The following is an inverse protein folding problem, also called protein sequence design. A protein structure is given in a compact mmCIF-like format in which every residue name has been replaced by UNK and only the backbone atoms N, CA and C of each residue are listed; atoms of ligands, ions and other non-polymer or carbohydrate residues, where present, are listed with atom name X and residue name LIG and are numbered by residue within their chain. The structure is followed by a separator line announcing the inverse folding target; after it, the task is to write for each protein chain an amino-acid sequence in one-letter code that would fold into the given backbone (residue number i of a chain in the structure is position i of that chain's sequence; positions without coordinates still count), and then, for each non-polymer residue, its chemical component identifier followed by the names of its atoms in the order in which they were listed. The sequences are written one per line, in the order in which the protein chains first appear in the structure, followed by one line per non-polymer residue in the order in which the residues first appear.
data_IF_695580296542
#
_entry.id   IF_695580296542
#
_cell.length_a   1.000
_cell.length_b   1.000
_cell.length_c   1.000
_cell.angle_alpha   90.00
_cell.angle_beta   90.00
_cell.angle_gamma   90.00
#
_symmetry.space_group_name_H-M   'P 1'
#
loop_
_entity.id
_entity.type
_entity.pdbx_description
1 polymer ?
#
# COMPACT_ATOMS: atom_id res chain seq x y z
N UNK A 1 5.60 -6.09 -14.90
CA UNK A 1 5.24 -5.50 -13.55
C UNK A 1 6.45 -4.66 -12.62
N UNK A 2 6.36 -4.03 -12.32
CA UNK A 2 7.28 -3.30 -10.90
C UNK A 2 6.62 -3.39 -9.85
N UNK A 3 7.76 -3.10 -8.59
CA UNK A 3 7.05 -3.21 -7.29
C UNK A 3 8.49 -2.61 -6.73
N UNK A 4 8.13 -1.27 -5.68
CA UNK A 4 9.29 -0.88 -5.27
C UNK A 4 8.63 -0.30 -3.99
N UNK A 5 8.89 -0.09 -2.91
CA UNK A 5 8.80 0.67 -1.55
C UNK A 5 9.00 2.28 -1.81
N UNK A 6 7.94 3.05 -1.06
CA UNK A 6 7.34 4.58 -1.11
C UNK A 6 7.73 4.71 0.29
N UNK A 7 8.57 5.69 0.98
CA UNK A 7 8.52 6.63 2.12
C UNK A 7 8.49 7.59 2.37
N UNK A 8 7.65 8.28 2.57
CA UNK A 8 7.23 9.33 2.82
C UNK A 8 6.34 9.92 3.99
N UNK A 9 7.10 11.02 4.95
CA UNK A 9 6.55 11.78 5.87
C UNK A 9 6.47 10.80 6.84
N UNK A 10 7.11 9.80 7.13
CA UNK A 10 7.12 8.62 7.97
C UNK A 10 6.30 7.52 7.71
N UNK A 11 5.80 7.63 6.54
CA UNK A 11 4.88 6.39 6.10
C UNK A 11 5.33 5.75 5.15
N UNK A 12 5.62 4.22 4.57
CA UNK A 12 5.81 3.68 3.91
C UNK A 12 4.65 3.05 3.28
N UNK A 13 4.98 2.99 2.18
CA UNK A 13 3.63 2.04 1.25
C UNK A 13 4.54 1.35 0.33
N UNK A 14 4.24 -0.19 -0.29
CA UNK A 14 4.22 -0.65 -1.46
C UNK A 14 3.70 0.02 -2.72
N UNK A 15 4.11 0.21 -3.83
CA UNK A 15 4.01 0.70 -4.83
C UNK A 15 3.92 -0.85 -5.61
N UNK A 16 2.91 -1.03 -6.59
CA UNK A 16 2.99 -2.06 -7.59
C UNK A 16 2.46 -1.13 -8.56
N UNK A 17 3.45 -1.14 -10.02
CA UNK A 17 3.04 -0.92 -11.09
C UNK A 17 2.73 -2.18 -12.37
N UNK A 18 1.57 -2.16 -12.62
CA UNK A 18 1.14 -3.27 -13.64
C UNK A 18 1.48 -3.01 -15.23
N UNK A 19 1.66 -3.86 -16.10
CA UNK A 19 2.00 -3.77 -17.25
C UNK A 19 1.12 -2.42 -18.20
N UNK A 20 0.03 -3.01 -17.74
CA UNK A 20 -0.84 -1.66 -18.86
C UNK A 20 -0.97 -0.18 -18.11
N UNK A 21 0.13 -0.06 -17.24
CA UNK A 21 0.44 1.77 -16.91
C UNK A 21 -0.39 1.65 -15.40
N UNK A 22 -1.01 0.77 -14.92
CA UNK A 22 -1.71 0.70 -13.90
C UNK A 22 -0.85 1.09 -12.22
N UNK A 23 -1.47 1.81 -11.49
CA UNK A 23 -0.76 1.26 -9.68
C UNK A 23 -1.25 1.15 -8.68
N UNK A 24 -1.22 0.33 -8.19
CA UNK A 24 -1.53 0.64 -6.74
C UNK A 24 -0.58 0.62 -5.75
N UNK A 25 -1.13 1.51 -4.32
CA UNK A 25 -0.17 2.20 -3.80
C UNK A 25 -0.83 1.20 -2.58
N UNK A 26 -0.60 0.35 -1.39
CA UNK A 26 -0.79 -0.40 -0.26
C UNK A 26 0.11 0.10 0.30
N UNK A 27 -0.63 0.54 1.69
CA UNK A 27 0.10 0.87 3.15
C UNK A 27 0.72 0.45 3.85
N UNK A 28 2.46 -0.12 4.10
CA UNK A 28 2.59 -1.08 5.43
C UNK A 28 2.86 -0.82 6.46
N UNK A 29 2.84 -1.58 7.17
CA UNK A 29 2.42 -0.99 8.96
C UNK A 29 4.17 -1.17 9.24
N UNK A 30 4.57 -1.20 10.33
CA UNK A 30 5.92 -1.42 10.91
C UNK A 30 6.77 -2.08 11.14
N UNK A 31 6.27 -3.15 10.53
CA UNK A 31 6.54 -4.30 10.74
C UNK A 31 6.70 -4.74 9.08
N UNK A 32 6.83 -4.00 8.17
CA UNK A 32 6.47 -4.11 6.77
C UNK A 32 5.69 -4.82 5.85
N UNK A 33 4.49 -5.64 6.81
CA UNK A 33 3.71 -5.98 6.42
C UNK A 33 2.63 -5.03 5.98
N UNK A 34 1.54 -5.66 5.17
CA UNK A 34 0.66 -4.85 4.34
C UNK A 34 -0.27 -4.50 5.01
N UNK A 35 -0.91 -3.57 4.99
CA UNK A 35 -1.72 -3.05 6.21
C UNK A 35 -2.88 -3.15 5.23
N UNK A 36 -3.90 -4.33 4.92
CA UNK A 36 -4.60 -4.63 4.83
C UNK A 36 -6.03 -4.05 4.61
N UNK A 37 -6.12 -4.36 6.00
CA UNK A 37 -7.55 -3.47 7.03
C UNK A 37 -7.42 -2.99 7.98
N UNK A 38 -8.00 -1.67 7.66
CA UNK A 38 -7.77 -1.13 9.11
C UNK A 38 -9.79 -1.11 9.36
N UNK A 39 -9.74 -1.27 10.37
CA UNK A 39 -11.51 -1.64 10.96
C UNK A 39 -12.11 0.03 10.96
N UNK A 40 -11.52 0.88 10.93
CA UNK A 40 -12.46 2.47 10.93
C UNK A 40 -13.16 2.38 9.39
N UNK A 41 -12.09 1.91 8.31
CA UNK A 41 -12.58 2.36 7.19
C UNK A 41 -13.39 0.96 6.42
N UNK A 42 -13.10 -0.53 7.03
CA UNK A 42 -13.91 -1.62 7.05
C UNK A 42 -15.01 -1.57 6.82
N UNK A 43 -15.47 -0.08 6.45
CA UNK A 43 -17.73 -0.38 6.51
C UNK A 43 -18.22 -0.82 5.95
N UNK A 44 -18.12 -0.60 5.74
CA UNK A 44 -19.49 -0.57 5.33
C UNK A 44 -19.57 -0.86 5.18
N UNK A 45 -20.21 -0.99 5.04
CA UNK A 45 -20.94 -1.30 4.82
C UNK A 45 -21.00 -0.87 4.47
#
# INVERSE_FOLDING_TARGET
MKKWIKAEDGKVSQVIEFDSGSKVELPLDKDGNVKWFDDTKLIKN
#
